data_IF_303213578891
#
_entry.id   IF_303213578891
#
_cell.length_a   1.000
_cell.length_b   1.000
_cell.length_c   1.000
_cell.angle_alpha   90.00
_cell.angle_beta   90.00
_cell.angle_gamma   90.00
#
_symmetry.space_group_name_H-M   'P 1'
#
loop_
_entity.id
_entity.type
_entity.pdbx_description
1 polymer ?
#
# COMPACT_ATOMS: atom_id res chain seq x y z
N UNK A 1 21.17 5.63 11.33
CA UNK A 1 19.88 5.15 10.68
C UNK A 1 18.63 4.64 11.23
N UNK A 2 17.67 5.49 11.45
CA UNK A 2 16.58 5.24 12.09
C UNK A 2 15.68 4.60 10.96
N UNK A 3 15.04 3.60 10.78
CA UNK A 3 14.28 2.51 10.37
C UNK A 3 13.10 3.45 10.44
N UNK A 4 12.58 3.91 9.47
CA UNK A 4 11.05 4.13 9.03
C UNK A 4 10.18 2.89 9.07
N UNK A 5 9.91 2.36 10.27
CA UNK A 5 8.91 1.40 10.51
C UNK A 5 7.15 2.47 9.28
N UNK A 6 6.85 1.88 8.55
CA UNK A 6 5.44 2.31 7.85
C UNK A 6 4.98 2.79 8.90
N UNK A 7 4.81 4.33 9.59
CA UNK A 7 4.17 5.12 9.86
C UNK A 7 2.52 4.60 9.54
N UNK A 8 1.81 4.63 10.51
CA UNK A 8 0.25 4.03 10.47
C UNK A 8 -0.56 5.31 9.63
N UNK A 9 0.33 6.55 8.79
CA UNK A 9 -0.37 7.69 7.73
C UNK A 9 -0.05 7.27 6.93
N UNK A 10 0.94 6.42 6.40
CA UNK A 10 1.15 6.10 5.37
C UNK A 10 0.39 4.46 4.86
N UNK A 11 0.31 3.70 6.21
CA UNK A 11 -0.39 2.14 5.86
C UNK A 11 -2.34 2.93 5.44
N UNK A 12 -2.19 3.59 6.20
CA UNK A 12 -3.82 4.24 6.61
C UNK A 12 -4.09 4.80 4.89
N UNK A 13 -2.96 5.61 4.03
CA UNK A 13 -3.24 6.17 2.84
C UNK A 13 -3.50 4.90 1.84
N UNK A 14 -2.47 3.72 1.75
CA UNK A 14 -2.98 2.84 1.09
C UNK A 14 -3.95 2.09 1.27
N UNK A 15 -4.62 1.62 2.38
CA UNK A 15 -5.97 0.86 3.14
C UNK A 15 -7.30 1.80 2.54
N UNK A 16 -7.20 3.27 2.52
CA UNK A 16 -8.08 4.17 2.16
C UNK A 16 -7.87 3.54 0.92
N UNK A 17 -7.18 3.93 0.07
CA UNK A 17 -7.36 4.77 -1.28
C UNK A 17 -8.03 2.73 -1.93
N UNK A 18 -7.68 1.52 -1.44
CA UNK A 18 -8.01 0.64 -1.76
C UNK A 18 -9.03 0.64 -1.04
N UNK A 19 -10.22 0.90 -0.52
CA UNK A 19 -11.35 1.09 -0.04
C UNK A 19 -12.59 1.23 -0.93
N UNK A 20 -11.83 3.05 -1.17
CA UNK A 20 -11.96 4.07 -1.89
C UNK A 20 -12.51 3.08 -3.80
N UNK A 21 -11.71 2.69 -4.09
CA UNK A 21 -11.33 1.75 -5.12
C UNK A 21 -11.20 0.52 -5.36
N UNK A 22 -12.39 -0.35 -5.03
CA UNK A 22 -12.04 -2.29 -4.31
C UNK A 22 -11.79 -2.46 -6.20
N UNK A 23 -12.28 -2.13 -6.67
CA UNK A 23 -12.28 -2.54 -8.44
C UNK A 23 -11.16 -2.69 -8.90
N UNK A 24 -9.53 -2.43 -8.15
CA UNK A 24 -8.36 -2.19 -8.94
C UNK A 24 -7.57 -3.57 -7.95
N UNK A 25 -8.52 -4.20 -7.30
CA UNK A 25 -7.44 -4.90 -6.22
C UNK A 25 -7.73 -6.24 -6.94
N UNK A 26 -6.67 -6.22 -8.17
CA UNK A 26 -6.87 -7.92 -8.65
C UNK A 26 -6.31 -9.18 -7.81
N UNK A 27 -5.88 -9.67 -6.96
CA UNK A 27 -5.52 -10.54 -5.98
C UNK A 27 -6.19 -10.52 -4.54
N UNK A 28 -6.65 -9.84 -3.98
CA UNK A 28 -7.29 -9.90 -2.71
C UNK A 28 -8.85 -9.52 -3.02
N UNK A 29 -9.68 -10.36 -2.46
CA UNK A 29 -11.37 -10.51 -2.91
C UNK A 29 -11.94 -9.38 -1.88
N UNK A 30 -11.45 -8.06 -0.98
CA UNK A 30 -12.05 -7.51 -0.48
C UNK A 30 -10.56 -6.16 0.04
N UNK A 31 -11.23 -4.61 0.69
CA UNK A 31 -9.88 -3.91 0.99
C UNK A 31 -9.78 -4.56 1.95
N UNK A 32 -10.26 -5.06 2.76
CA UNK A 32 -10.14 -5.68 4.27
C UNK A 32 -8.97 -6.84 4.19
N UNK A 33 -9.37 -8.25 3.14
CA UNK A 33 -8.20 -8.53 2.65
C UNK A 33 -6.74 -8.13 2.17
N UNK A 34 -6.53 -7.16 1.19
CA UNK A 34 -5.68 -6.60 0.90
C UNK A 34 -4.91 -5.64 1.81
N UNK A 35 -5.97 -4.86 3.09
CA UNK A 35 -5.05 -4.22 3.63
C UNK A 35 -4.51 -4.96 5.32
N UNK A 36 -5.13 -6.41 5.13
CA UNK A 36 -4.32 -7.25 6.20
C UNK A 36 -2.75 -8.10 5.41
N UNK A 37 -3.16 -7.83 3.79
CA UNK A 37 -1.75 -8.89 3.52
C UNK A 37 -0.50 -8.06 3.19
N UNK A 38 -0.81 -6.38 3.12
CA UNK A 38 0.14 -5.14 3.05
C UNK A 38 0.28 -5.18 4.48
N UNK A 39 -0.16 -5.33 5.51
CA UNK A 39 0.60 -5.02 7.34
C UNK A 39 0.84 -6.40 7.46
N UNK A 40 0.82 -7.68 6.63
CA UNK A 40 1.38 -8.96 7.41
C UNK A 40 2.79 -8.95 6.58
N UNK A 41 2.91 -8.74 5.74
CA UNK A 41 4.33 -8.41 4.75
C UNK A 41 5.26 -7.22 5.41
N UNK A 42 4.31 -5.87 6.11
CA UNK A 42 5.45 -4.95 6.68
C UNK A 42 6.22 -5.32 8.12
N UNK A 43 5.31 -6.40 8.88
CA UNK A 43 5.22 -7.04 10.09
C UNK A 43 6.29 -8.05 9.92
N UNK A 44 6.17 -9.09 8.60
CA UNK A 44 7.35 -9.78 8.38
C UNK A 44 8.59 -9.23 7.88
N UNK A 45 8.39 -8.26 6.99
CA UNK A 45 9.76 -7.59 7.14
C UNK A 45 10.77 -6.42 8.23
N UNK A 46 9.73 -6.25 8.90
CA UNK A 46 10.28 -5.56 10.24
C UNK A 46 10.61 -6.70 11.12
N UNK A 47 10.45 -7.85 11.21
CA UNK A 47 10.80 -9.17 12.25
C UNK A 47 12.49 -9.79 11.58
N UNK A 48 12.21 -9.95 9.80
CA UNK A 48 13.50 -10.21 9.28
C UNK A 48 14.72 -8.74 9.87
N UNK A 49 14.13 -7.91 9.90
CA UNK A 49 15.12 -6.66 10.07
C UNK A 49 15.66 -6.60 11.50
N UNK A 50 14.64 -6.73 12.31
CA UNK A 50 14.83 -6.83 13.75
C UNK A 50 14.67 -8.46 14.28
N UNK A 51 15.28 -9.25 14.74
CA UNK A 51 15.24 -10.68 14.75
C UNK A 51 14.84 -10.68 16.25
N UNK A 52 15.45 -9.84 17.36
CA UNK A 52 14.88 -9.55 18.66
C UNK A 52 13.23 -9.19 18.90
N UNK A 53 12.69 -9.02 17.72
CA UNK A 53 11.24 -8.30 17.57
C UNK A 53 10.47 -9.83 17.14
N UNK A 54 10.96 -10.74 17.45
CA UNK A 54 10.05 -12.15 16.03
C UNK A 54 8.64 -12.13 16.80
N UNK A 55 8.65 -12.01 18.07
CA UNK A 55 7.01 -11.85 18.95
C UNK A 55 6.22 -10.97 18.80
N UNK A 56 7.05 -9.83 18.19
CA UNK A 56 6.24 -8.23 18.11
C UNK A 56 5.08 -8.40 17.33
N UNK A 57 4.43 -7.71 17.89
CA UNK A 57 2.48 -7.72 17.02
C UNK A 57 2.87 -5.87 16.71
N UNK A 58 3.46 -5.18 16.19
CA UNK A 58 3.45 -3.78 16.28
C UNK A 58 2.13 -3.29 16.25
N UNK A 59 1.41 -2.78 16.67
CA UNK A 59 -0.17 -2.23 16.63
C UNK A 59 0.15 -1.07 15.14
N UNK A 60 -0.55 -1.19 13.94
CA UNK A 60 -0.93 -0.14 13.10
C UNK A 60 -2.10 -0.02 13.49
N UNK A 61 -2.44 1.36 13.62
CA UNK A 61 -3.88 2.14 13.46
C UNK A 61 -4.44 2.45 12.49
N UNK A 62 -5.02 1.75 11.91
CA UNK A 62 -5.60 1.84 10.60
C UNK A 62 -6.85 2.97 10.57
N UNK A 63 -6.69 3.96 9.84
CA UNK A 63 -7.75 5.39 9.48
C UNK A 63 -8.45 5.60 8.33
N UNK A 64 -9.75 4.85 8.37
CA UNK A 64 -9.92 5.42 6.73
C UNK A 64 -10.31 6.43 6.36
N UNK A 65 -10.32 6.77 5.54
CA UNK A 65 -10.98 8.16 5.05
C UNK A 65 -11.64 7.51 3.47
N UNK A 66 -12.62 8.70 2.73
CA UNK A 66 -12.94 8.59 1.91
C UNK A 66 -12.15 9.99 1.09
N UNK A 67 -11.34 10.67 1.64
CA UNK A 67 -10.86 11.58 0.76
C UNK A 67 -9.04 10.83 0.93
N UNK A 68 -8.69 10.96 -0.40
CA UNK A 68 -7.11 10.14 -0.26
C UNK A 68 -6.72 10.88 -1.92
N UNK A 69 -5.74 11.63 -1.59
CA UNK A 69 -4.88 12.14 -2.31
C UNK A 69 -3.62 11.38 -2.97
N UNK A 70 -4.39 10.82 -4.02
CA UNK A 70 -2.76 9.90 -5.04
C UNK A 70 -1.49 10.45 -5.17
N UNK A 71 -1.30 11.34 -5.21
CA UNK A 71 0.17 11.76 -4.95
C UNK A 71 0.74 11.42 -3.39
N UNK A 72 0.33 11.28 -2.07
CA UNK A 72 0.46 10.76 -0.61
C UNK A 72 0.29 9.53 -1.02
N UNK A 73 -0.55 8.69 -1.63
CA UNK A 73 -0.82 6.96 -1.78
C UNK A 73 0.51 6.87 -2.74
N UNK A 74 1.00 7.43 -3.68
CA UNK A 74 2.08 7.10 -4.45
C UNK A 74 4.21 7.01 -3.74
N UNK A 75 3.35 8.38 -2.71
CA UNK A 75 4.62 7.92 -1.68
C UNK A 75 4.35 6.98 -0.60
N UNK A 76 3.35 6.64 -0.36
CA UNK A 76 3.29 5.83 0.41
C UNK A 76 3.83 4.78 0.11
N UNK A 77 3.22 3.62 -0.65
CA UNK A 77 3.63 2.59 -1.35
C UNK A 77 5.07 2.90 -1.97
N UNK A 78 5.74 3.94 -2.27
CA UNK A 78 7.30 3.73 -2.01
C UNK A 78 7.55 3.77 -0.75
N UNK A 79 7.08 4.18 0.25
CA UNK A 79 7.73 3.82 1.51
C UNK A 79 7.85 2.68 1.82
N UNK A 80 6.50 1.68 1.63
CA UNK A 80 6.11 0.29 1.87
C UNK A 80 7.29 -0.45 1.26
N UNK A 81 7.43 -0.42 -0.42
CA UNK A 81 8.42 -1.07 -1.03
C UNK A 81 9.78 -0.90 -0.60
N UNK A 82 10.12 0.18 -0.08
CA UNK A 82 11.48 0.44 0.73
C UNK A 82 11.40 -0.16 1.75
N UNK A 83 10.68 -0.51 2.50
CA UNK A 83 10.70 -1.41 3.67
C UNK A 83 10.33 -3.14 3.60
N UNK A 84 9.56 -3.31 2.35
CA UNK A 84 9.13 -4.80 2.25
C UNK A 84 9.79 -5.41 0.86
N UNK A 85 10.87 -6.21 0.61
CA UNK A 85 11.45 -6.50 -0.45
C UNK A 85 10.38 -8.10 -0.18
N UNK A 86 9.14 -7.91 -1.21
CA UNK A 86 8.70 -8.92 -1.62
C UNK A 86 9.43 -9.27 -3.39
N UNK A 87 8.66 -10.36 -4.03
CA UNK A 87 9.03 -10.98 -5.17
C UNK A 87 7.82 -10.22 -6.00
N UNK A 88 7.91 -10.39 -7.31
CA UNK A 88 7.29 -9.18 -7.83
C UNK A 88 6.10 -10.60 -8.73
N UNK A 89 6.29 -11.89 -8.33
CA UNK A 89 4.86 -12.46 -8.53
C UNK A 89 4.29 -12.26 -7.74
N UNK A 90 4.41 -11.90 -6.13
CA UNK A 90 3.79 -11.63 -4.88
C UNK A 90 2.00 -11.10 -4.69
N UNK A 91 1.71 -11.87 -4.56
CA UNK A 91 -0.20 -11.08 -5.22
C UNK A 91 -0.67 -9.66 -4.12
N UNK A 92 0.22 -9.76 -3.00
CA UNK A 92 -0.29 -8.37 -2.36
C UNK A 92 0.53 -6.86 -3.45
N UNK A 93 1.74 -7.29 -4.06
CA UNK A 93 2.77 -6.65 -5.37
C UNK A 93 1.84 -6.29 -6.63
N UNK A 94 0.92 -7.22 -6.94
CA UNK A 94 0.49 -7.25 -8.01
C UNK A 94 -0.84 -6.05 -7.77
N UNK A 95 -1.68 -6.37 -6.56
CA UNK A 95 -2.38 -5.13 -6.30
C UNK A 95 -1.66 -3.62 -5.73
N UNK A 96 -0.83 -3.24 -5.52
CA UNK A 96 -0.12 -2.54 -5.22
C UNK A 96 0.10 -1.46 -6.44
N UNK A 97 1.08 -2.45 -7.59
CA UNK A 97 0.83 -2.20 -8.91
C UNK A 97 -0.45 -1.49 -9.89
N UNK A 98 -1.37 -1.89 -9.50
CA UNK A 98 -2.45 -2.20 -10.01
C UNK A 98 -3.35 -0.73 -9.45
N UNK A 99 -2.91 -0.50 -8.30
CA UNK A 99 -3.17 1.08 -7.66
C UNK A 99 -2.24 2.19 -8.16
N UNK A 100 -1.03 1.86 -8.63
CA UNK A 100 -0.11 2.93 -9.04
C UNK A 100 -0.81 3.36 -10.51
N UNK A 101 -0.91 2.09 -11.41
CA UNK A 101 -1.58 2.54 -12.45
C UNK A 101 -3.13 2.89 -12.48
N UNK A 102 -3.98 2.79 -12.12
CA UNK A 102 -4.81 3.53 -11.60
C UNK A 102 -4.52 4.86 -11.52
N UNK A 103 -3.81 4.90 -10.59
CA UNK A 103 -3.48 6.70 -9.96
C UNK A 103 -2.70 7.24 -11.44
N UNK A 104 -1.94 6.78 -12.25
CA UNK A 104 -1.45 6.79 -13.26
C UNK A 104 -2.34 7.55 -14.61
N UNK A 105 -3.39 6.66 -14.68
CA UNK A 105 -4.32 6.85 -15.59
C UNK A 105 -5.39 8.11 -15.06
N UNK A 106 -5.42 7.99 -14.01
CA UNK A 106 -6.62 9.27 -13.67
C UNK A 106 -6.06 10.38 -13.51
N UNK A 107 -4.50 10.48 -13.62
CA UNK A 107 -3.80 12.20 -13.83
C UNK A 107 -3.30 12.32 -15.72
N UNK A 108 -3.79 11.52 -16.47
CA UNK A 108 -3.60 11.99 -17.59
C UNK A 108 -4.89 12.82 -17.95
N UNK A 109 -4.13 13.97 -18.51
CA UNK A 109 -4.80 14.63 -18.71
C UNK A 109 -5.46 14.57 -20.23
N UNK A 110 -7.02 14.54 -20.08
CA UNK A 110 -7.68 13.42 -21.79
C UNK A 110 -7.16 14.73 -22.60
N UNK A 111 -6.77 13.94 -23.44
CA UNK A 111 -5.96 14.28 -24.78
C UNK A 111 -6.84 15.14 -25.28
N UNK A 112 -6.71 16.61 -25.27
CA UNK A 112 -7.19 17.57 -26.22
C UNK A 112 -7.65 17.61 -27.86
N UNK A 113 -6.92 16.46 -28.25
CA UNK A 113 -7.32 16.10 -29.59
C UNK A 113 -8.35 15.12 -30.47
N UNK A 114 -9.82 15.77 -29.97
CA UNK A 114 -10.42 14.88 -30.50
C UNK A 114 -11.76 16.09 -30.22
N UNK A 115 -11.41 17.14 -30.48
CA UNK A 115 -12.69 18.05 -30.73
C UNK A 115 -12.45 18.71 -31.79
#
# INVERSE_FOLDING_TARGET
>A
MSVVILDDRAFSRIASYARVHPEVLQSHSSPEAFTQAIYRANVEAFRRRYPQYKDARPPICVQWTDEVDPGHVIKAIGSWRYNVALPDDHPVDRSIEAIVQHIAQTRKPLDPAQS
#
